data_IF_002863624450
#
_entry.id   IF_002863624450
#
_cell.length_a   1.000
_cell.length_b   1.000
_cell.length_c   1.000
_cell.angle_alpha   90.00
_cell.angle_beta   90.00
_cell.angle_gamma   90.00
#
_symmetry.space_group_name_H-M   'P 1'
#
loop_
_entity.id
_entity.type
_entity.pdbx_description
1 polymer ?
#
# COMPACT_ATOMS: atom_id res chain seq x y z
N UNK A 1 -0.46 -8.31 -15.06
CA UNK A 1 0.54 -9.27 -13.52
C UNK A 1 -0.06 -8.44 -12.72
N UNK A 2 -0.76 -9.62 -11.70
CA UNK A 2 -1.51 -9.14 -10.65
C UNK A 2 -1.15 -10.22 -9.37
N UNK A 3 -0.89 -9.94 -7.97
CA UNK A 3 -0.68 -10.64 -7.31
C UNK A 3 -1.70 -10.43 -5.87
N UNK A 4 -2.72 -11.20 -5.21
CA UNK A 4 -3.61 -10.64 -3.36
C UNK A 4 -3.05 -11.46 -2.90
N UNK A 5 -2.93 -11.02 -1.85
CA UNK A 5 -2.66 -12.04 -0.58
C UNK A 5 -3.41 -11.34 0.55
N UNK A 6 -3.90 -11.87 1.40
CA UNK A 6 -3.85 -11.42 2.90
C UNK A 6 -3.31 -11.50 3.75
N UNK A 7 -2.84 -10.59 4.65
CA UNK A 7 -1.85 -9.89 5.57
C UNK A 7 -2.15 -10.71 6.61
N UNK A 8 -1.24 -11.04 7.39
CA UNK A 8 -1.30 -11.51 8.97
C UNK A 8 -2.03 -10.21 9.83
N UNK A 9 -2.79 -10.99 10.87
CA UNK A 9 -2.90 -9.66 11.80
C UNK A 9 -1.56 -9.64 12.90
N UNK A 10 -1.49 -8.54 13.03
CA UNK A 10 -0.46 -7.49 13.88
C UNK A 10 0.72 -7.39 13.03
N UNK A 11 1.97 -7.26 14.08
CA UNK A 11 3.09 -6.26 13.99
C UNK A 11 3.66 -7.32 12.35
N UNK A 12 3.84 -8.87 12.07
CA UNK A 12 4.16 -9.34 10.85
C UNK A 12 3.35 -8.66 10.00
N UNK A 13 2.52 -8.07 9.90
CA UNK A 13 1.76 -7.96 8.72
C UNK A 13 2.50 -6.99 7.67
N UNK A 14 3.01 -6.15 8.08
CA UNK A 14 3.81 -5.13 7.41
C UNK A 14 5.18 -5.64 6.76
N UNK A 15 5.96 -6.53 7.61
CA UNK A 15 7.11 -7.60 7.15
C UNK A 15 6.60 -8.30 5.71
N UNK A 16 5.30 -8.78 6.38
CA UNK A 16 4.99 -9.95 5.11
C UNK A 16 4.63 -8.83 3.60
N UNK A 17 4.27 -8.09 4.19
CA UNK A 17 3.81 -7.47 3.03
C UNK A 17 4.95 -6.69 2.19
N UNK A 18 5.77 -6.18 2.65
CA UNK A 18 7.04 -5.74 2.20
C UNK A 18 7.92 -7.11 1.37
N UNK A 19 7.75 -8.40 1.88
CA UNK A 19 8.12 -9.21 1.47
C UNK A 19 7.35 -9.75 0.23
N UNK A 20 6.16 -9.42 -0.52
CA UNK A 20 5.48 -10.03 -1.13
C UNK A 20 5.57 -8.85 -2.07
N UNK A 21 5.63 -7.30 -1.77
CA UNK A 21 5.87 -6.67 -3.11
C UNK A 21 7.95 -7.12 -3.49
N UNK A 22 8.33 -7.22 -2.89
CA UNK A 22 10.32 -7.31 -3.14
C UNK A 22 10.18 -8.81 -3.63
N UNK A 23 9.34 -10.00 -3.79
CA UNK A 23 8.93 -11.15 -4.96
C UNK A 23 8.42 -10.65 -5.94
N UNK A 24 7.29 -9.62 -6.17
CA UNK A 24 6.68 -9.20 -7.38
C UNK A 24 7.52 -8.67 -8.06
N UNK A 25 8.16 -8.01 -7.16
CA UNK A 25 9.32 -6.91 -7.59
C UNK A 25 10.58 -7.88 -8.93
N UNK A 26 10.78 -9.03 -8.04
CA UNK A 26 11.39 -9.66 -9.06
C UNK A 26 10.90 -10.70 -9.97
N UNK A 27 9.74 -10.67 -9.96
CA UNK A 27 8.90 -11.35 -10.87
C UNK A 27 8.66 -10.50 -12.02
N UNK A 28 8.42 -9.39 -11.78
CA UNK A 28 7.91 -8.14 -12.74
C UNK A 28 8.69 -7.46 -13.34
N UNK A 29 10.11 -7.53 -12.88
CA UNK A 29 11.65 -7.03 -13.70
C UNK A 29 11.69 -5.75 -13.32
N UNK A 30 11.33 -5.38 -11.90
CA UNK A 30 10.92 -3.91 -11.34
C UNK A 30 12.64 -2.72 -11.45
N UNK A 31 12.59 -1.89 -11.98
CA UNK A 31 14.23 -1.10 -11.87
C UNK A 31 14.05 -1.09 -10.30
N UNK A 32 15.46 -1.17 -9.35
CA UNK A 32 15.94 -0.43 -8.12
C UNK A 32 15.04 0.36 -7.42
N UNK A 33 14.96 1.50 -8.55
CA UNK A 33 14.26 2.99 -7.61
C UNK A 33 13.17 2.49 -7.57
N UNK A 34 12.59 1.68 -8.33
CA UNK A 34 10.50 1.61 -7.94
C UNK A 34 10.49 0.46 -7.19
N UNK A 35 11.72 -0.04 -7.21
CA UNK A 35 11.14 -1.45 -6.39
C UNK A 35 11.61 -0.45 -4.44
N UNK A 36 12.80 -0.11 -4.51
CA UNK A 36 12.94 0.54 -3.26
C UNK A 36 11.89 1.42 -2.90
N UNK A 37 11.46 2.51 -3.69
CA UNK A 37 10.45 3.52 -3.56
C UNK A 37 8.70 2.43 -3.02
N UNK A 38 8.64 1.50 -3.69
CA UNK A 38 7.43 0.27 -3.59
C UNK A 38 7.55 -0.11 -1.99
N UNK A 39 8.86 -0.86 -1.89
CA UNK A 39 8.87 -1.19 -0.39
C UNK A 39 8.76 -0.62 0.72
N UNK A 40 9.11 1.23 0.60
CA UNK A 40 8.60 1.74 1.77
C UNK A 40 7.27 2.30 1.60
N UNK A 41 6.47 2.40 0.81
CA UNK A 41 4.93 2.98 0.45
C UNK A 41 4.27 1.64 0.50
N UNK A 42 4.45 0.36 0.45
CA UNK A 42 3.50 -0.58 0.74
C UNK A 42 3.94 -1.05 2.66
N UNK A 43 4.86 -0.86 2.96
CA UNK A 43 5.49 -0.80 4.46
C UNK A 43 4.16 0.02 5.06
N UNK A 44 4.34 1.53 4.93
CA UNK A 44 3.55 2.57 5.37
C UNK A 44 1.64 2.26 5.32
N UNK A 45 1.26 1.73 4.08
CA UNK A 45 0.37 1.65 3.78
C UNK A 45 -0.57 0.24 4.92
N UNK A 46 0.54 -0.86 5.06
CA UNK A 46 0.06 -2.25 5.40
C UNK A 46 0.17 -1.35 6.88
N UNK A 47 0.82 -0.95 7.72
CA UNK A 47 1.42 -0.39 8.91
C UNK A 47 -0.42 0.39 9.30
N UNK A 48 -0.52 1.22 8.36
CA UNK A 48 -1.65 1.72 8.80
C UNK A 48 -2.45 1.17 8.72
N UNK A 49 -3.07 0.15 7.81
CA UNK A 49 -4.09 -0.66 8.01
C UNK A 49 -4.27 -1.22 9.07
N UNK A 50 -2.90 -2.40 9.28
CA UNK A 50 -2.70 -2.92 10.44
C UNK A 50 -3.36 -1.87 11.74
N UNK A 51 -2.80 -1.15 11.94
CA UNK A 51 -2.91 -0.12 13.40
C UNK A 51 -4.18 0.27 13.01
N UNK A 52 -4.67 0.46 12.54
CA UNK A 52 -6.02 1.92 12.06
C UNK A 52 -6.72 1.17 11.47
N UNK A 53 -6.91 0.03 11.21
CA UNK A 53 -7.72 -0.63 10.05
C UNK A 53 -8.68 -1.97 11.14
N UNK A 54 -9.57 -2.41 10.35
CA UNK A 54 -10.04 -3.45 10.59
C UNK A 54 -9.57 -5.32 9.96
N UNK A 55 -9.15 -5.81 10.75
CA UNK A 55 -9.06 -7.12 9.66
C UNK A 55 -10.42 -7.80 8.96
N UNK A 56 -9.79 -8.49 8.20
CA UNK A 56 -8.57 -9.05 7.56
C UNK A 56 -8.14 -7.68 6.71
N UNK A 57 -6.93 -7.88 6.23
CA UNK A 57 -6.25 -6.64 5.60
C UNK A 57 -5.52 -7.30 4.10
N UNK A 58 -6.52 -7.14 3.14
CA UNK A 58 -5.45 -7.41 1.84
C UNK A 58 -4.75 -6.50 0.91
N UNK A 59 -3.76 -7.51 0.80
CA UNK A 59 -2.90 -6.89 -0.09
C UNK A 59 -2.99 -6.95 -1.83
N UNK A 60 -3.32 -5.93 -2.58
CA UNK A 60 -3.11 -6.31 -3.89
C UNK A 60 -2.26 -5.27 -4.74
N UNK A 61 -1.01 -6.21 -5.83
CA UNK A 61 -0.46 -5.64 -6.86
C UNK A 61 -0.71 -5.71 -8.22
N UNK A 62 -0.94 -4.78 -8.70
CA UNK A 62 -0.99 -5.06 -10.02
C UNK A 62 0.16 -4.08 -10.64
N UNK A 63 0.66 -4.47 -12.31
CA UNK A 63 1.83 -3.99 -13.38
C UNK A 63 1.21 -3.78 -14.22
N UNK A 64 0.66 -3.18 -14.81
CA UNK A 64 0.52 -3.01 -16.07
C UNK A 64 1.29 -1.69 -16.79
N UNK A 65 1.79 -2.41 -17.81
CA UNK A 65 2.86 -1.39 -18.77
C UNK A 65 4.36 -1.16 -17.75
N UNK A 66 4.48 0.33 -17.33
CA UNK A 66 5.34 0.57 -16.23
C UNK A 66 4.98 1.45 -15.44
N UNK A 67 3.71 0.97 -15.27
CA UNK A 67 3.02 1.32 -13.86
C UNK A 67 2.46 0.22 -12.83
N UNK A 68 2.33 0.82 -11.69
CA UNK A 68 2.68 -0.43 -10.28
C UNK A 68 1.80 0.57 -9.89
N UNK A 69 0.75 -0.27 -9.52
CA UNK A 69 -0.57 0.29 -8.37
C UNK A 69 -0.66 -0.96 -7.42
N UNK A 70 -0.40 -0.37 -6.05
CA UNK A 70 -0.36 -1.11 -4.55
C UNK A 70 -2.31 -0.67 -4.32
N UNK A 71 -2.98 -1.22 -3.72
CA UNK A 71 -3.65 -1.11 -2.68
C UNK A 71 -3.45 -2.11 -1.53
N UNK A 72 -4.37 -1.38 -0.41
CA UNK A 72 -4.51 -2.18 0.80
C UNK A 72 -5.86 -1.66 1.24
N UNK A 73 -6.46 -3.23 1.24
CA UNK A 73 -7.82 -2.98 1.51
C UNK A 73 -7.99 -3.47 3.38
N UNK A 74 -8.69 -2.90 3.55
CA UNK A 74 -8.69 -3.28 5.19
C UNK A 74 -10.89 -3.25 5.59
N UNK A 75 -11.13 -3.71 6.66
CA UNK A 75 -12.46 -3.89 6.59
C UNK A 75 -13.12 -2.89 7.40
N UNK A 76 -12.48 -1.55 7.74
CA UNK A 76 -13.19 -0.67 8.42
C UNK A 76 -13.71 0.23 7.75
N UNK A 77 -15.33 1.00 8.31
CA UNK A 77 -15.75 1.50 7.16
C UNK A 77 -15.34 3.40 7.35
N UNK A 78 -14.23 3.58 8.17
CA UNK A 78 -13.83 4.87 8.19
C UNK A 78 -12.57 5.08 7.41
N UNK A 79 -12.74 6.28 6.40
CA UNK A 79 -11.75 6.66 5.41
C UNK A 79 -10.68 7.35 6.51
N UNK A 80 -9.44 6.85 5.77
CA UNK A 80 -8.41 7.41 6.46
C UNK A 80 -8.27 8.60 6.44
N UNK A 81 -7.80 9.19 7.91
CA UNK A 81 -7.63 11.41 7.35
C UNK A 81 -6.07 11.73 7.34
N UNK A 82 -6.05 12.11 5.97
CA UNK A 82 -4.64 12.77 5.80
C UNK A 82 -3.89 13.86 7.11
N UNK A 83 -3.23 13.79 7.54
CA UNK A 83 -2.29 14.69 8.61
C UNK A 83 -3.34 15.92 8.56
N UNK A 84 -4.05 16.03 10.17
CA UNK A 84 -4.25 17.18 10.69
C UNK A 84 -2.99 17.31 11.43
N UNK A 85 -2.18 18.21 11.06
CA UNK A 85 -1.42 18.61 12.40
C UNK A 85 -1.91 18.53 13.67
N UNK A 86 -0.95 17.79 14.96
CA UNK A 86 -1.61 17.86 15.96
C UNK A 86 -1.97 16.55 16.16
N UNK A 87 -2.58 16.40 15.02
CA UNK A 87 -3.65 14.18 14.97
C UNK A 87 -2.81 13.18 15.41
N UNK A 88 -3.16 12.27 14.97
CA UNK A 88 -2.51 10.53 15.33
C UNK A 88 -1.22 11.63 14.28
N UNK A 89 -0.29 11.56 14.93
CA UNK A 89 1.27 11.93 13.87
C UNK A 89 1.60 10.56 13.62
N UNK A 90 1.30 9.26 13.96
CA UNK A 90 2.08 7.84 13.12
C UNK A 90 1.29 7.76 11.94
N UNK A 91 -0.25 7.87 11.47
CA UNK A 91 -0.42 7.34 10.77
C UNK A 91 -0.36 8.65 9.49
N UNK A 92 -0.65 9.88 10.34
CA UNK A 92 -0.85 11.21 9.45
C UNK A 92 0.92 11.25 8.94
N UNK A 93 2.14 10.74 9.24
CA UNK A 93 3.66 10.30 8.87
C UNK A 93 3.12 9.47 7.50
N UNK A 94 2.77 8.32 7.30
CA UNK A 94 2.37 7.42 6.59
C UNK A 94 1.64 7.89 5.46
N UNK A 95 0.82 8.61 5.26
CA UNK A 95 0.32 9.26 4.20
C UNK A 95 1.09 9.84 3.61
N UNK A 96 1.44 10.91 4.40
CA UNK A 96 2.61 11.78 3.80
C UNK A 96 3.53 11.37 2.82
N UNK A 97 4.17 10.53 3.54
CA UNK A 97 5.70 9.89 2.52
C UNK A 97 5.04 9.63 1.44
N UNK A 98 3.50 8.60 1.12
CA UNK A 98 2.88 7.68 0.24
C UNK A 98 2.72 9.62 -0.56
N UNK A 99 1.77 10.04 -0.43
CA UNK A 99 1.73 11.73 -0.97
C UNK A 99 2.91 11.98 -1.39
N UNK A 100 4.34 12.43 -1.14
CA UNK A 100 5.26 13.16 -1.27
C UNK A 100 6.06 11.75 -2.56
N UNK A 101 5.74 10.77 -2.41
CA UNK A 101 6.62 9.63 -3.25
C UNK A 101 6.10 9.19 -4.69
N UNK A 102 4.74 9.01 -4.22
CA UNK A 102 3.41 8.35 -5.25
C UNK A 102 3.64 8.76 -6.45
N UNK A 103 3.21 8.57 -7.48
CA UNK A 103 2.78 8.98 -8.89
C UNK A 103 2.06 9.97 -8.66
N UNK A 104 0.89 8.85 -8.09
CA UNK A 104 -0.80 8.97 -7.72
C UNK A 104 -1.14 7.92 -6.35
N UNK A 105 -2.20 8.87 -5.66
CA UNK A 105 -2.40 7.77 -4.73
C UNK A 105 -3.64 8.40 -4.07
N UNK A 106 -4.78 7.57 -3.38
CA UNK A 106 -5.95 7.97 -3.37
C UNK A 106 -6.68 6.46 -2.11
N UNK A 107 -7.69 6.93 -1.72
CA UNK A 107 -8.23 6.80 -0.48
C UNK A 107 -9.91 6.35 -1.14
N UNK A 108 -10.38 5.16 -0.82
CA UNK A 108 -11.81 5.01 -1.26
C UNK A 108 -12.64 4.11 -0.25
N UNK A 109 -14.02 4.22 -0.13
CA UNK A 109 -14.87 2.84 0.42
C UNK A 109 -15.07 2.30 -0.33
N UNK A 110 -15.35 1.33 -0.07
CA UNK A 110 -16.04 0.07 -1.10
C UNK A 110 -17.29 0.37 -0.92
N UNK A 111 -17.79 0.12 -1.84
CA UNK A 111 -19.65 0.26 -2.29
C UNK A 111 -20.10 -1.00 -1.83
N UNK A 112 -19.33 -2.00 -2.08
CA UNK A 112 -20.28 -3.64 -2.01
C UNK A 112 -20.14 -4.16 -0.71
N UNK A 113 -19.31 -4.10 0.02
CA UNK A 113 -19.02 -4.21 1.26
C UNK A 113 -18.64 -3.15 2.20
N UNK A 114 -18.24 -3.47 3.63
CA UNK A 114 -17.77 -2.25 4.19
C UNK A 114 -16.33 -2.64 4.02
N UNK A 115 -15.19 -1.46 4.03
CA UNK A 115 -14.13 -1.47 4.08
C UNK A 115 -13.56 -0.16 3.27
N UNK A 116 -12.59 -0.05 3.21
CA UNK A 116 -11.48 0.77 2.86
C UNK A 116 -10.60 0.60 1.95
N UNK A 117 -9.97 0.81 1.02
CA UNK A 117 -9.13 0.72 0.02
C UNK A 117 -7.74 2.13 0.14
N UNK A 118 -6.72 1.73 0.86
CA UNK A 118 -5.55 2.70 0.48
C UNK A 118 -4.63 2.79 -0.84
N UNK A 119 -4.41 3.30 -1.96
CA UNK A 119 -3.80 2.85 -2.88
C UNK A 119 -2.53 3.85 -3.28
N UNK A 120 -1.63 3.60 -3.96
CA UNK A 120 -1.27 4.06 -4.60
C UNK A 120 -0.23 4.13 -5.72
N UNK A 121 0.09 4.77 -6.79
CA UNK A 121 0.72 3.92 -7.98
C UNK A 121 1.88 4.69 -8.69
N UNK A 122 3.21 3.98 -8.68
CA UNK A 122 4.32 4.70 -9.13
C UNK A 122 4.12 4.67 -11.07
N UNK A 123 5.30 5.09 -11.39
CA UNK A 123 5.58 4.66 -12.99
C UNK A 123 7.16 4.46 -12.95
N UNK A 124 7.65 4.06 -13.52
CA UNK A 124 9.05 4.02 -13.83
C UNK A 124 9.31 3.12 -15.50
N UNK A 125 10.65 2.41 -14.96
CA UNK A 125 10.72 1.59 -15.69
C UNK A 125 11.31 0.23 -16.06
N UNK A 126 11.00 -0.77 -16.44
CA UNK A 126 11.30 -1.85 -16.07
C UNK A 126 12.88 -2.37 -16.01
N UNK A 127 12.99 -2.96 -15.23
CA UNK A 127 14.77 -3.86 -15.44
C UNK A 127 14.72 -4.43 -16.79
N UNK A 128 15.73 -3.95 -17.80
CA UNK A 128 16.06 -4.76 -18.81
C UNK A 128 17.30 -5.97 -18.48
#
# INVERSE_FOLDING_TARGET
MDQEVTLPDGPEGASFARRAMARAAELWLLDREMTETALLLVSELATNAIRHGTPPVRLSLRLDSDKLRVEVTDSSPTLPELGTPGSDQTSGRGLQIVQQLAARWGSSASRTRLGKTVWFELSGMLRR
#
